data_IF_985245162256
#
_entry.id   IF_985245162256
#
_cell.length_a   1.000
_cell.length_b   1.000
_cell.length_c   1.000
_cell.angle_alpha   90.00
_cell.angle_beta   90.00
_cell.angle_gamma   90.00
#
_symmetry.space_group_name_H-M   'P 1'
#
loop_
_entity.id
_entity.type
_entity.pdbx_description
1 polymer ?
#
# COMPACT_ATOMS: atom_id res chain seq x y z
N UNK A 1 -7.94 -26.00 -3.23
CA UNK A 1 -7.50 -24.50 -3.30
C UNK A 1 -6.78 -24.47 -2.09
N UNK A 2 -5.16 -24.44 -2.14
CA UNK A 2 -4.80 -23.98 -0.83
C UNK A 2 -5.16 -22.30 -0.04
N UNK A 3 -5.42 -23.04 0.81
CA UNK A 3 -6.49 -21.46 1.50
C UNK A 3 -4.68 -21.15 1.73
N UNK A 4 -4.09 -19.48 1.02
CA UNK A 4 -2.87 -19.33 1.13
C UNK A 4 -2.95 -18.24 2.24
N UNK A 5 -3.13 -19.11 3.54
CA UNK A 5 -2.58 -18.11 4.94
C UNK A 5 -2.20 -16.70 5.02
N UNK A 6 -0.96 -17.30 4.62
CA UNK A 6 -0.08 -15.87 4.62
C UNK A 6 -0.32 -15.00 3.25
N UNK A 7 -0.72 -15.16 2.75
CA UNK A 7 -1.57 -14.57 1.48
C UNK A 7 -2.24 -13.27 2.06
N UNK A 8 -3.28 -14.23 3.43
CA UNK A 8 -4.39 -13.35 3.54
C UNK A 8 -3.69 -12.47 4.61
N UNK A 9 -2.70 -12.81 5.33
CA UNK A 9 -2.32 -12.12 6.76
C UNK A 9 -1.43 -10.90 5.88
N UNK A 10 -1.26 -10.89 4.68
CA UNK A 10 0.26 -10.07 3.91
C UNK A 10 -1.16 -8.91 3.16
N UNK A 11 -2.12 -9.59 2.51
CA UNK A 11 -3.34 -8.67 2.22
C UNK A 11 -3.58 -7.53 3.71
N UNK A 12 -4.18 -8.12 4.43
CA UNK A 12 -4.48 -7.70 5.62
C UNK A 12 -3.82 -6.37 6.35
N UNK A 13 -2.05 -6.71 6.06
CA UNK A 13 -0.88 -6.19 6.33
C UNK A 13 -0.61 -4.69 5.02
N UNK A 14 -1.15 -5.29 3.97
CA UNK A 14 -1.10 -3.84 3.45
C UNK A 14 -2.37 -2.92 2.90
N UNK A 15 -3.44 -3.66 3.28
CA UNK A 15 -4.57 -2.68 3.69
C UNK A 15 -4.24 -1.89 4.79
N UNK A 16 -3.87 -2.57 6.08
CA UNK A 16 -3.57 -1.44 7.16
C UNK A 16 -2.74 -0.59 6.45
N UNK A 17 -1.45 -1.03 5.88
CA UNK A 17 -0.66 0.51 5.85
C UNK A 17 -1.04 1.05 4.63
N UNK A 18 -1.86 1.47 4.07
CA UNK A 18 -2.66 2.02 3.03
C UNK A 18 -3.87 2.84 3.78
N UNK A 19 -4.38 2.78 4.68
CA UNK A 19 -5.17 3.13 6.09
C UNK A 19 -4.28 3.89 6.27
N UNK A 20 -3.32 3.74 7.03
CA UNK A 20 -2.49 4.56 7.58
C UNK A 20 -1.64 5.74 7.00
N UNK A 21 -1.10 4.97 5.86
CA UNK A 21 -0.43 6.20 5.03
C UNK A 21 -1.53 7.27 4.61
N UNK A 22 -2.72 6.55 4.30
CA UNK A 22 -3.66 7.98 3.66
C UNK A 22 -3.91 8.63 4.85
N UNK A 23 -3.97 8.13 6.30
CA UNK A 23 -4.51 9.20 7.17
C UNK A 23 -3.61 10.61 7.64
N UNK A 24 -2.15 9.73 7.33
CA UNK A 24 -1.15 10.25 7.92
C UNK A 24 -0.64 11.02 6.23
N UNK A 25 -1.19 11.09 5.28
CA UNK A 25 -0.74 11.54 4.40
C UNK A 25 -0.06 12.69 4.08
N UNK A 26 1.17 12.86 3.57
CA UNK A 26 1.94 14.40 4.18
C UNK A 26 2.62 14.36 5.39
N UNK A 27 2.33 13.72 6.07
CA UNK A 27 3.32 13.61 7.47
C UNK A 27 3.96 12.45 7.53
N UNK A 28 4.95 12.25 8.72
CA UNK A 28 5.78 11.53 9.23
C UNK A 28 5.25 10.00 8.87
N UNK A 29 4.33 9.80 9.38
CA UNK A 29 3.55 8.50 9.42
C UNK A 29 3.21 7.85 8.31
N UNK A 30 2.30 9.04 7.22
CA UNK A 30 2.56 8.46 6.08
C UNK A 30 3.31 8.32 5.21
N UNK A 31 4.71 8.67 5.26
CA UNK A 31 5.88 8.86 4.86
C UNK A 31 6.29 7.52 5.09
N UNK A 32 6.30 6.88 6.49
CA UNK A 32 6.49 5.61 6.33
C UNK A 32 5.73 4.43 6.31
N UNK A 33 4.22 4.34 6.29
CA UNK A 33 3.69 3.64 5.63
C UNK A 33 3.83 3.35 3.95
N UNK A 34 4.32 4.74 3.25
CA UNK A 34 4.73 4.80 1.96
C UNK A 34 6.05 3.91 1.61
N UNK A 35 7.01 4.16 2.38
CA UNK A 35 8.01 3.41 2.38
C UNK A 35 8.12 2.13 2.32
N UNK A 36 7.11 1.37 3.33
CA UNK A 36 6.90 -0.51 3.55
C UNK A 36 6.15 -0.44 2.30
N UNK A 37 4.90 0.13 1.66
CA UNK A 37 4.24 0.14 0.61
C UNK A 37 4.90 -0.28 -0.50
N UNK A 38 5.94 0.83 -0.88
CA UNK A 38 7.06 0.35 -1.66
C UNK A 38 8.18 -0.25 -1.81
N UNK A 39 8.47 -1.04 -0.59
CA UNK A 39 9.35 -2.25 -0.95
C UNK A 39 8.41 -3.41 -1.20
N UNK A 40 7.10 -3.18 -0.58
CA UNK A 40 6.28 -4.74 -0.96
C UNK A 40 5.87 -4.58 -2.98
N UNK A 41 5.98 -3.47 -3.15
CA UNK A 41 5.33 -3.34 -4.58
C UNK A 41 6.81 -3.70 -5.44
N UNK A 42 8.22 -3.07 -5.08
CA UNK A 42 9.08 -3.62 -5.70
C UNK A 42 9.49 -5.12 -5.66
N UNK A 43 9.06 -5.89 -4.54
CA UNK A 43 9.51 -7.16 -4.02
C UNK A 43 8.64 -8.05 -4.93
N UNK A 44 7.21 -7.45 -5.24
CA UNK A 44 6.33 -8.07 -6.13
C UNK A 44 6.76 -7.95 -7.58
N UNK A 45 7.33 -6.74 -8.20
CA UNK A 45 7.29 -6.56 -9.18
C UNK A 45 8.78 -7.37 -9.73
N UNK A 46 9.83 -7.82 -8.81
CA UNK A 46 10.67 -8.49 -8.49
C UNK A 46 10.79 -10.21 -8.76
N UNK A 47 10.01 -10.32 -8.61
CA UNK A 47 9.41 -11.84 -7.91
C UNK A 47 8.37 -11.90 -9.58
N UNK A 48 7.74 -10.64 -10.07
CA UNK A 48 6.51 -11.15 -11.28
C UNK A 48 5.34 -11.42 -10.59
N UNK A 49 4.92 -10.76 -9.16
CA UNK A 49 3.89 -11.47 -8.73
C UNK A 49 2.95 -10.15 -9.18
N UNK A 50 1.88 -10.33 -9.41
CA UNK A 50 0.50 -8.83 -10.03
C UNK A 50 0.15 -8.50 -8.60
N UNK A 51 0.56 -7.05 -8.51
CA UNK A 51 0.27 -5.85 -7.70
C UNK A 51 -1.39 -6.52 -6.67
N UNK A 52 -2.27 -6.91 -7.53
CA UNK A 52 -3.71 -7.39 -7.22
C UNK A 52 -3.64 -8.48 -6.45
N UNK A 53 -2.67 -9.27 -6.36
CA UNK A 53 -2.55 -10.69 -5.88
C UNK A 53 -2.34 -10.37 -4.14
N UNK A 54 -1.74 -9.02 -3.99
CA UNK A 54 -1.00 -8.45 -2.55
C UNK A 54 -1.70 -7.15 -2.16
N UNK A 55 -3.07 -6.76 -2.67
CA UNK A 55 -3.67 -5.83 -2.42
C UNK A 55 -3.39 -4.35 -2.65
N UNK A 56 -1.99 -4.15 -3.71
CA UNK A 56 -1.68 -3.11 -4.13
C UNK A 56 -2.22 -2.18 -5.60
N UNK A 57 -2.87 -3.49 -6.38
CA UNK A 57 -3.41 -3.35 -7.74
C UNK A 57 -4.09 -1.98 -8.10
N UNK A 58 -4.68 -1.42 -8.02
CA UNK A 58 -5.11 0.20 -8.02
C UNK A 58 -4.65 1.48 -7.20
N UNK A 59 -3.37 0.83 -5.89
CA UNK A 59 -3.60 2.11 -5.13
C UNK A 59 -2.36 3.24 -5.52
N UNK A 60 -2.20 3.96 -5.65
CA UNK A 60 -1.61 5.04 -5.69
C UNK A 60 -0.60 5.69 -4.55
N UNK A 61 0.60 5.02 -4.49
CA UNK A 61 1.19 5.75 -3.70
C UNK A 61 1.91 6.90 -3.79
N UNK A 62 1.65 7.66 -4.67
CA UNK A 62 2.40 8.93 -4.46
C UNK A 62 1.36 10.15 -3.97
N UNK A 63 -0.06 9.37 -4.02
CA UNK A 63 -0.59 10.12 -2.48
C UNK A 63 -0.45 10.10 -1.58
N UNK A 64 0.09 9.31 -0.95
CA UNK A 64 0.78 9.04 0.20
C UNK A 64 2.11 10.25 0.72
N UNK A 65 2.86 10.46 -0.72
CA UNK A 65 3.75 11.79 -0.52
C UNK A 65 2.65 13.20 -0.84
N UNK A 66 2.62 13.34 -1.61
CA UNK A 66 1.63 14.18 -2.07
C UNK A 66 0.18 14.19 -2.50
N UNK A 67 -0.97 13.79 -1.39
CA UNK A 67 -2.33 13.78 -1.56
C UNK A 67 -2.95 15.38 -2.17
N UNK A 68 -3.94 14.24 -3.42
CA UNK A 68 -4.87 15.69 -4.33
C UNK A 68 -5.37 16.31 -3.29
N UNK A 69 -4.70 17.70 -3.34
CA UNK A 69 -5.77 18.80 -2.73
C UNK A 69 -6.97 18.19 -2.74
N UNK A 70 -7.67 18.34 -1.59
CA UNK A 70 -9.23 17.56 -1.12
C UNK A 70 -9.35 19.14 -1.38
N UNK A 71 -10.06 19.38 -2.65
CA UNK A 71 -10.85 20.49 -2.86
C UNK A 71 -11.73 20.50 -0.77
N UNK A 72 -11.68 21.58 -0.76
CA UNK A 72 -12.56 22.12 0.37
C UNK A 72 -14.00 22.13 -0.06
N UNK A 73 -14.82 21.13 0.08
CA UNK A 73 -16.20 21.61 0.00
C UNK A 73 -16.83 22.15 1.08
#
# INVERSE_FOLDING_TARGET
MANNSYQIVLIALVELLKEQGQAGAGELDGLNAYQALLEAKTQAEAFGIPLEEIGLGDFNLDDLINPPLRHAA
#
